data_IF_740854686860
#
_entry.id   IF_740854686860
#
_cell.length_a   1.000
_cell.length_b   1.000
_cell.length_c   1.000
_cell.angle_alpha   90.00
_cell.angle_beta   90.00
_cell.angle_gamma   90.00
#
_symmetry.space_group_name_H-M   'P 1'
#
loop_
_entity.id
_entity.type
_entity.pdbx_description
1 polymer ?
#
# COMPACT_ATOMS: atom_id res chain seq x y z
N UNK A 1 24.61 0.28 -29.09
CA UNK A 1 23.09 0.05 -28.77
C UNK A 1 23.22 0.48 -27.39
N UNK A 2 21.93 1.52 -27.85
CA UNK A 2 22.16 2.30 -26.11
C UNK A 2 20.82 1.60 -25.99
N UNK A 3 21.06 0.72 -25.02
CA UNK A 3 19.35 0.14 -23.98
C UNK A 3 19.25 1.53 -23.52
N UNK A 4 18.19 1.75 -23.53
CA UNK A 4 17.64 2.96 -22.22
C UNK A 4 17.42 2.48 -21.69
N UNK A 5 17.93 2.73 -20.97
CA UNK A 5 17.41 2.04 -18.81
C UNK A 5 16.28 2.60 -18.83
N UNK A 6 15.17 1.63 -18.52
CA UNK A 6 14.18 1.66 -17.60
C UNK A 6 13.79 3.14 -16.62
N UNK A 7 13.02 3.73 -17.17
CA UNK A 7 13.36 5.30 -16.44
C UNK A 7 12.58 4.56 -15.14
N UNK A 8 12.03 3.82 -14.42
CA UNK A 8 11.78 3.54 -13.33
C UNK A 8 13.28 3.09 -12.61
N UNK A 9 14.07 2.23 -13.10
CA UNK A 9 14.98 1.55 -13.05
C UNK A 9 16.12 2.81 -12.81
N UNK A 10 16.41 3.82 -13.92
CA UNK A 10 16.92 5.30 -12.93
C UNK A 10 16.12 5.48 -12.00
N UNK A 11 15.62 6.06 -11.56
CA UNK A 11 14.83 6.73 -10.69
C UNK A 11 15.45 5.73 -9.19
N UNK A 12 15.17 4.78 -9.59
CA UNK A 12 15.47 3.84 -8.01
C UNK A 12 17.11 3.84 -7.55
N UNK A 13 17.83 3.92 -8.84
CA UNK A 13 19.17 4.32 -8.45
C UNK A 13 19.43 5.56 -7.87
N UNK A 14 18.97 6.58 -8.50
CA UNK A 14 18.84 8.18 -7.67
C UNK A 14 18.54 8.00 -6.67
N UNK A 15 17.63 7.13 -6.68
CA UNK A 15 17.14 8.05 -5.12
C UNK A 15 17.19 6.51 -4.24
N UNK A 16 18.48 5.71 -4.73
CA UNK A 16 19.41 4.81 -3.72
C UNK A 16 20.95 5.84 -3.39
N UNK A 17 21.04 6.49 -4.41
CA UNK A 17 22.49 6.85 -4.32
C UNK A 17 21.96 8.37 -3.73
N UNK A 18 20.98 9.04 -3.70
CA UNK A 18 20.48 10.54 -2.37
C UNK A 18 20.52 9.82 -1.34
N UNK A 19 19.94 8.56 -1.19
CA UNK A 19 20.33 8.37 0.30
C UNK A 19 21.63 7.69 1.12
N UNK A 20 22.34 7.39 0.35
CA UNK A 20 23.77 7.10 0.25
C UNK A 20 24.34 8.68 0.89
N UNK A 21 23.87 9.48 -0.10
CA UNK A 21 24.73 10.60 -0.16
C UNK A 21 23.67 11.24 1.27
N UNK A 22 23.07 11.14 1.77
CA UNK A 22 22.43 11.69 2.60
C UNK A 22 23.03 11.20 4.13
N UNK A 23 23.29 9.76 4.08
CA UNK A 23 24.07 9.33 5.11
C UNK A 23 25.42 10.02 5.26
N UNK A 24 25.99 9.65 4.25
CA UNK A 24 27.74 10.40 4.31
C UNK A 24 27.69 11.76 4.62
N UNK A 25 27.15 12.58 3.85
CA UNK A 25 26.80 13.80 3.92
C UNK A 25 26.89 14.84 5.12
N UNK A 26 25.11 14.30 5.16
CA UNK A 26 24.17 14.56 6.51
C UNK A 26 24.11 13.95 7.49
N UNK A 27 24.61 12.85 7.51
CA UNK A 27 25.09 12.01 8.86
C UNK A 27 23.67 11.52 8.96
N UNK A 28 22.72 11.43 8.25
CA UNK A 28 21.35 11.26 7.98
C UNK A 28 21.15 9.50 8.27
N UNK A 29 21.44 9.07 9.79
CA UNK A 29 21.47 7.68 10.22
C UNK A 29 20.12 7.03 10.39
N UNK A 30 19.35 7.81 10.55
CA UNK A 30 17.59 7.04 11.38
C UNK A 30 16.93 6.64 10.23
N UNK A 31 16.34 5.82 10.36
CA UNK A 31 15.44 5.27 9.44
C UNK A 31 14.16 6.62 9.35
N UNK A 32 13.80 7.15 10.00
CA UNK A 32 12.74 8.02 10.25
C UNK A 32 13.49 9.56 9.11
N UNK A 33 14.48 9.41 9.55
CA UNK A 33 15.06 10.74 8.68
C UNK A 33 15.65 10.22 7.08
N UNK A 34 15.83 8.95 7.03
CA UNK A 34 16.50 8.57 5.61
C UNK A 34 15.09 8.63 4.55
N UNK A 35 13.57 8.47 5.32
CA UNK A 35 12.75 8.11 4.86
C UNK A 35 11.91 9.28 4.69
N UNK A 36 12.22 10.76 5.57
CA UNK A 36 11.93 11.89 5.16
C UNK A 36 12.49 12.65 4.14
N UNK A 37 13.83 12.19 4.02
CA UNK A 37 14.78 13.07 2.96
C UNK A 37 14.19 11.92 1.95
N UNK A 38 13.93 10.74 1.48
CA UNK A 38 13.81 10.34 0.34
C UNK A 38 12.01 11.02 -0.23
N UNK A 39 11.54 11.39 0.45
CA UNK A 39 10.13 12.03 0.25
C UNK A 39 10.07 13.55 -0.35
N UNK A 40 11.18 13.91 0.84
CA UNK A 40 11.35 15.37 0.08
C UNK A 40 12.24 15.28 -1.42
N UNK A 41 13.27 14.46 -1.85
CA UNK A 41 13.89 14.30 -2.83
C UNK A 41 13.16 13.44 -3.56
N UNK A 42 12.11 12.72 -3.74
CA UNK A 42 11.28 12.28 -4.64
C UNK A 42 10.04 13.56 -4.94
N UNK A 43 9.95 14.21 -4.00
CA UNK A 43 8.69 15.46 -4.65
C UNK A 43 9.57 16.63 -5.73
N UNK A 44 11.20 16.54 -5.51
CA UNK A 44 11.84 16.85 -6.48
C UNK A 44 12.12 16.29 -7.86
N UNK A 45 12.32 15.03 -7.89
CA UNK A 45 12.42 14.31 -8.50
C UNK A 45 11.11 14.33 -9.79
N UNK A 46 9.92 14.25 -9.22
CA UNK A 46 8.83 14.25 -9.96
C UNK A 46 8.35 15.80 -10.68
N UNK A 47 9.38 16.46 -10.63
CA UNK A 47 9.64 17.84 -11.35
C UNK A 47 10.97 17.73 -12.48
N UNK A 48 11.69 16.61 -12.62
CA UNK A 48 12.62 16.06 -13.20
C UNK A 48 12.42 15.92 -14.59
N UNK A 49 12.59 16.44 -16.09
CA UNK A 49 12.02 15.91 -17.26
C UNK A 49 12.31 14.66 -17.45
N UNK A 50 13.62 13.62 -16.86
CA UNK A 50 13.13 12.36 -16.84
C UNK A 50 12.29 11.35 -16.23
N UNK A 51 11.82 11.96 -15.57
CA UNK A 51 10.94 10.96 -14.33
C UNK A 51 9.70 11.77 -14.98
N UNK A 52 9.14 12.72 -15.55
CA UNK A 52 8.14 12.91 -15.79
C UNK A 52 6.63 12.51 -16.29
N UNK A 53 7.36 10.85 -17.00
CA UNK A 53 6.31 10.08 -17.55
C UNK A 53 6.08 9.18 -16.71
N UNK A 54 6.64 9.33 -15.57
CA UNK A 54 6.53 8.14 -14.17
C UNK A 54 5.89 8.18 -12.70
N UNK A 55 5.14 9.46 -13.24
CA UNK A 55 4.30 9.67 -11.78
C UNK A 55 3.55 8.64 -11.14
N UNK A 56 3.05 8.03 -11.18
CA UNK A 56 2.74 6.60 -10.91
C UNK A 56 3.75 5.92 -9.88
N UNK A 57 5.09 5.53 -10.35
CA UNK A 57 5.74 5.19 -9.82
C UNK A 57 6.45 5.50 -8.64
N UNK A 58 6.82 6.94 -8.86
CA UNK A 58 6.87 8.22 -7.75
C UNK A 58 5.95 8.30 -6.66
N UNK A 59 4.73 7.88 -6.99
CA UNK A 59 3.83 7.90 -6.11
C UNK A 59 3.90 7.10 -5.07
N UNK A 60 4.32 5.38 -5.81
CA UNK A 60 4.12 4.21 -4.95
C UNK A 60 5.00 4.15 -3.90
N UNK A 61 6.37 4.96 -4.63
CA UNK A 61 7.89 5.29 -3.78
C UNK A 61 7.75 6.42 -2.56
N UNK A 62 6.74 7.34 -2.76
CA UNK A 62 5.98 7.94 -1.53
C UNK A 62 5.14 7.29 -0.47
N UNK A 63 4.61 6.58 -1.23
CA UNK A 63 3.24 5.64 -0.30
C UNK A 63 4.14 4.36 0.67
N UNK A 64 5.33 3.78 -0.15
CA UNK A 64 5.79 2.54 0.47
C UNK A 64 6.68 3.54 1.90
N UNK A 65 7.73 4.56 1.38
CA UNK A 65 8.28 5.35 2.53
C UNK A 65 7.52 5.83 3.47
N UNK A 66 6.24 6.16 3.17
CA UNK A 66 5.04 6.70 4.61
C UNK A 66 4.83 5.39 5.43
N UNK A 67 4.43 4.58 4.95
CA UNK A 67 3.78 3.25 5.39
C UNK A 67 4.35 1.59 5.68
N UNK A 68 5.57 1.66 5.40
CA UNK A 68 6.23 0.28 5.45
C UNK A 68 7.15 0.75 5.77
N UNK A 69 6.95 1.19 7.32
CA UNK A 69 8.05 1.58 8.60
C UNK A 69 8.59 0.62 9.20
N UNK A 70 8.55 -0.64 8.98
CA UNK A 70 9.10 -1.99 9.66
C UNK A 70 10.08 -2.24 8.59
N UNK A 71 9.72 -2.01 7.02
CA UNK A 71 11.10 -2.49 6.55
C UNK A 71 12.21 -1.20 6.35
N UNK A 72 13.48 -1.20 6.21
CA UNK A 72 14.30 -0.77 6.47
C UNK A 72 13.88 0.37 4.79
N UNK A 73 14.09 1.11 4.25
CA UNK A 73 13.90 1.60 2.89
C UNK A 73 15.21 1.63 1.98
N UNK A 74 16.18 1.76 2.53
CA UNK A 74 17.44 1.69 1.66
C UNK A 74 17.27 -0.03 1.21
N UNK A 75 17.21 -0.79 2.23
CA UNK A 75 17.02 -2.51 2.16
C UNK A 75 16.26 -2.80 0.93
N UNK A 76 15.13 -1.99 0.88
CA UNK A 76 13.52 -2.26 -0.14
C UNK A 76 13.60 -1.59 -1.18
N UNK A 77 14.51 -0.83 -1.52
CA UNK A 77 14.91 0.23 -2.97
C UNK A 77 16.13 -0.62 -3.70
N UNK A 78 16.92 -1.07 -2.87
CA UNK A 78 17.89 -2.43 -3.19
C UNK A 78 17.46 -2.93 -3.80
N UNK A 79 16.46 -3.20 -3.12
CA UNK A 79 15.74 -4.88 -3.39
C UNK A 79 14.96 -4.85 -4.80
N UNK A 80 14.52 -3.57 -5.27
CA UNK A 80 13.23 -2.84 -6.26
C UNK A 80 14.52 -2.89 -7.09
N UNK A 81 15.73 -2.19 -7.30
CA UNK A 81 16.75 -1.87 -8.58
C UNK A 81 17.44 -3.21 -8.73
N UNK A 82 17.64 -4.22 -7.89
CA UNK A 82 18.07 -5.49 -8.17
C UNK A 82 17.12 -6.20 -9.16
N UNK A 83 15.78 -6.05 -8.77
CA UNK A 83 14.68 -6.83 -9.22
C UNK A 83 14.29 -5.74 -10.93
N UNK A 84 14.89 -4.94 -10.96
CA UNK A 84 14.39 -3.38 -11.86
C UNK A 84 14.44 -4.28 -12.65
N UNK A 85 14.67 -4.96 -13.72
CA UNK A 85 14.93 -5.22 -14.77
C UNK A 85 13.20 -5.85 -15.17
N UNK A 86 12.61 -6.33 -14.32
CA UNK A 86 11.38 -6.33 -14.00
C UNK A 86 10.42 -5.92 -12.66
N UNK A 87 10.50 -4.08 -12.29
CA UNK A 87 10.12 -3.65 -11.62
C UNK A 87 8.28 -3.40 -11.78
N UNK A 88 8.09 -3.72 -12.47
CA UNK A 88 6.36 -3.58 -13.39
C UNK A 88 5.94 -4.94 -12.66
N UNK A 89 6.45 -5.57 -12.78
CA UNK A 89 6.00 -6.94 -12.35
C UNK A 89 6.31 -7.25 -10.72
N UNK A 90 7.12 -6.31 -9.67
CA UNK A 90 7.49 -6.56 -8.40
C UNK A 90 5.94 -6.62 -7.58
N UNK A 91 5.62 -7.48 -7.11
CA UNK A 91 4.07 -7.70 -6.21
C UNK A 91 4.19 -6.55 -5.40
N UNK A 92 5.26 -6.37 -4.66
CA UNK A 92 4.99 -5.00 -3.56
C UNK A 92 4.80 -3.99 -4.18
N UNK A 93 5.67 -3.61 -5.12
CA UNK A 93 5.86 -2.49 -5.95
C UNK A 93 4.50 -2.15 -7.18
N UNK A 94 3.84 -3.13 -7.05
CA UNK A 94 2.41 -2.90 -7.91
C UNK A 94 1.79 -3.06 -6.85
N UNK A 95 1.32 -3.36 -5.67
CA UNK A 95 0.74 -3.06 -4.69
C UNK A 95 0.83 -1.62 -3.96
N UNK A 96 1.88 -1.04 -3.88
CA UNK A 96 1.91 0.37 -3.56
C UNK A 96 1.40 1.15 -4.89
N UNK A 97 1.52 0.81 -6.11
CA UNK A 97 1.30 1.83 -7.24
C UNK A 97 -0.47 1.57 -7.30
N UNK A 98 -1.21 0.84 -7.02
CA UNK A 98 -2.50 0.54 -6.84
C UNK A 98 -2.90 1.20 -5.26
N UNK A 99 -2.36 1.08 -4.44
CA UNK A 99 -2.55 2.17 -2.77
C UNK A 99 -2.61 3.38 -3.69
N UNK A 100 -1.64 3.70 -3.79
CA UNK A 100 -1.09 5.29 -4.70
C UNK A 100 -2.44 6.02 -5.19
N UNK A 101 -2.75 4.93 -6.27
CA UNK A 101 -4.18 5.31 -7.09
C UNK A 101 -5.40 5.82 -6.34
N UNK A 102 -5.77 4.60 -5.04
CA UNK A 102 -6.61 4.59 -4.46
C UNK A 102 -6.56 6.25 -3.87
N UNK A 103 -5.21 6.21 -3.21
CA UNK A 103 -5.20 7.36 -2.57
C UNK A 103 -6.12 8.84 -3.22
N UNK A 104 -5.43 9.09 -4.70
CA UNK A 104 -5.68 9.57 -5.15
C UNK A 104 -7.31 9.54 -5.90
N UNK A 105 -8.10 8.53 -5.92
CA UNK A 105 -9.18 8.31 -5.86
C UNK A 105 -10.10 9.09 -4.70
N UNK A 106 -9.15 9.43 -3.20
CA UNK A 106 -9.65 9.79 -2.87
C UNK A 106 -9.73 8.68 -1.22
N UNK A 107 -8.94 8.38 -1.53
CA UNK A 107 -9.41 7.36 -0.72
C UNK A 107 -8.49 7.48 0.70
N UNK A 108 -8.41 7.53 2.04
CA UNK A 108 -7.66 7.68 3.24
C UNK A 108 -6.52 6.26 3.31
N UNK A 109 -5.64 6.04 3.11
CA UNK A 109 -4.74 4.54 3.58
C UNK A 109 -4.18 4.49 4.64
N UNK A 110 -4.11 3.79 5.12
CA UNK A 110 -3.44 3.29 6.97
C UNK A 110 -3.15 2.06 7.02
N UNK A 111 -1.86 1.98 7.60
CA UNK A 111 -1.47 0.53 7.78
C UNK A 111 -2.09 0.62 9.59
N UNK A 112 -2.95 -0.63 9.63
CA UNK A 112 -3.28 -1.06 10.77
C UNK A 112 -3.24 -2.27 11.19
N UNK A 113 -2.29 -2.50 12.06
CA UNK A 113 -2.25 -4.25 11.63
C UNK A 113 -3.41 -4.40 12.64
N UNK A 114 -3.83 -5.98 12.42
CA UNK A 114 -5.09 -6.62 13.16
C UNK A 114 -4.57 -7.01 15.01
N UNK A 115 -5.22 -5.90 15.69
CA UNK A 115 -5.23 -5.91 17.41
C UNK A 115 -6.71 -6.12 17.89
N UNK A 116 -6.99 -6.41 19.14
CA UNK A 116 -7.99 -6.17 19.91
C UNK A 116 -8.89 -4.43 19.47
N UNK A 117 -8.08 -3.96 19.42
CA UNK A 117 -8.10 -2.27 18.93
C UNK A 117 -8.73 -2.00 17.66
N UNK A 118 -8.72 -2.50 16.70
CA UNK A 118 -8.98 -2.23 14.92
C UNK A 118 -10.57 -2.17 15.20
N UNK A 119 -11.20 -2.90 15.85
CA UNK A 119 -12.48 -2.08 15.56
C UNK A 119 -13.17 -0.88 16.28
N UNK A 120 -12.54 -0.47 17.59
CA UNK A 120 -12.61 0.59 18.14
C UNK A 120 -12.37 1.92 17.16
N UNK A 121 -10.80 1.13 16.54
CA UNK A 121 -10.28 2.11 15.87
C UNK A 121 -10.91 2.82 14.21
N UNK A 122 -11.46 1.49 13.73
CA UNK A 122 -12.37 1.60 12.64
C UNK A 122 -13.29 2.13 12.92
N UNK A 123 -14.28 2.59 13.81
CA UNK A 123 -15.68 3.29 14.59
C UNK A 123 -15.22 5.12 13.98
N UNK A 124 -13.75 5.02 15.12
CA UNK A 124 -13.46 6.14 15.31
C UNK A 124 -13.24 7.02 14.04
N UNK A 125 -12.48 5.90 12.70
CA UNK A 125 -11.99 6.42 11.25
C UNK A 125 -13.75 6.99 10.53
N UNK A 126 -14.75 6.07 10.83
CA UNK A 126 -15.95 6.15 10.19
C UNK A 126 -16.76 7.18 11.05
N UNK A 127 -16.55 7.52 11.47
CA UNK A 127 -17.02 8.98 12.15
C UNK A 127 -16.37 10.05 11.39
N UNK A 128 -15.37 10.12 10.69
CA UNK A 128 -15.03 11.20 10.36
C UNK A 128 -15.93 11.69 9.31
N UNK A 129 -16.47 10.94 8.30
CA UNK A 129 -17.43 11.12 7.21
C UNK A 129 -16.60 10.79 5.86
N UNK A 130 -15.37 10.53 6.48
CA UNK A 130 -14.15 9.96 4.89
C UNK A 130 -14.27 8.91 4.75
N UNK A 131 -13.82 8.15 3.45
CA UNK A 131 -13.54 6.74 3.00
C UNK A 131 -12.17 6.55 3.63
N UNK A 132 -12.06 5.21 4.16
CA UNK A 132 -10.63 4.83 5.13
C UNK A 132 -10.31 3.44 4.16
N UNK A 133 -9.43 2.93 4.23
CA UNK A 133 -8.99 1.98 3.60
C UNK A 133 -7.60 1.51 4.80
N UNK A 134 -8.09 0.38 5.64
CA UNK A 134 -6.87 0.21 6.21
C UNK A 134 -6.51 -1.22 5.81
N UNK A 135 -4.62 -1.19 5.96
CA UNK A 135 -4.38 -2.48 5.91
C UNK A 135 -4.65 -3.08 6.99
N UNK A 136 -5.07 -4.08 7.11
CA UNK A 136 -5.16 -5.39 8.52
C UNK A 136 -4.17 -6.00 8.77
N UNK A 137 -2.89 -6.51 7.71
CA UNK A 137 -1.68 -7.29 7.91
C UNK A 137 -0.72 -6.44 7.55
N UNK A 138 0.78 -6.49 8.22
CA UNK A 138 1.95 -5.89 8.01
C UNK A 138 1.79 -6.59 7.00
N UNK A 139 3.20 -5.32 6.46
CA UNK A 139 3.75 -5.70 5.23
C UNK A 139 4.64 -6.92 5.47
N UNK A 140 5.59 -6.61 6.19
CA UNK A 140 6.04 -8.02 5.76
C UNK A 140 5.55 -9.57 6.50
N UNK A 141 4.11 -9.61 6.74
CA UNK A 141 3.67 -11.27 6.73
C UNK A 141 3.41 -11.05 5.32
N UNK A 142 2.96 -10.04 4.52
CA UNK A 142 2.51 -10.26 3.24
C UNK A 142 3.63 -10.41 1.93
N UNK A 143 4.97 -9.80 2.40
CA UNK A 143 5.54 -9.87 1.38
C UNK A 143 7.15 -10.32 1.65
N UNK A 144 7.78 -10.54 0.94
CA UNK A 144 8.87 -11.73 1.13
C UNK A 144 9.85 -10.53 1.31
N UNK A 145 11.05 -9.50 1.83
CA UNK A 145 12.18 -8.84 1.46
C UNK A 145 12.43 -8.64 -0.41
N UNK A 146 12.44 -9.91 -0.64
CA UNK A 146 12.29 -9.48 -2.36
C UNK A 146 10.91 -8.66 -3.02
N UNK A 147 10.23 -8.31 -2.05
CA UNK A 147 9.20 -7.88 -2.47
C UNK A 147 8.18 -8.85 -3.21
N UNK A 148 8.34 -9.91 -2.95
CA UNK A 148 7.25 -11.02 -3.55
C UNK A 148 6.39 -11.68 -2.65
N UNK A 149 5.11 -11.74 -3.16
CA UNK A 149 3.95 -11.83 -2.12
C UNK A 149 4.27 -13.01 -1.19
N UNK A 150 3.64 -13.66 -0.03
CA UNK A 150 3.90 -14.94 0.33
C UNK A 150 2.69 -15.35 0.61
N UNK A 151 1.59 -14.38 1.04
CA UNK A 151 0.42 -14.18 1.77
C UNK A 151 -0.43 -12.71 1.57
N UNK A 152 -2.02 -13.14 1.32
CA UNK A 152 -2.36 -12.31 0.74
C UNK A 152 -2.53 -11.04 1.72
N UNK A 153 -2.22 -9.72 1.34
CA UNK A 153 -2.80 -8.41 2.36
C UNK A 153 -4.12 -8.51 2.68
N UNK A 154 -4.78 -7.84 4.14
CA UNK A 154 -5.94 -7.90 4.16
C UNK A 154 -6.14 -6.48 4.41
N UNK A 155 -7.47 -5.73 3.66
CA UNK A 155 -7.77 -4.63 3.59
C UNK A 155 -9.12 -4.24 4.04
N UNK A 156 -9.31 -3.52 4.66
CA UNK A 156 -10.82 -3.11 5.70
C UNK A 156 -11.07 -1.69 4.78
N UNK A 157 -12.09 -1.72 4.04
CA UNK A 157 -12.82 -0.38 3.67
C UNK A 157 -13.74 0.12 4.03
N UNK A 158 -13.76 1.46 4.96
CA UNK A 158 -14.66 1.87 5.53
C UNK A 158 -15.54 2.59 4.62
N UNK A 159 -16.45 2.82 4.38
CA UNK A 159 -17.69 3.87 3.83
C UNK A 159 -18.38 4.23 4.37
N UNK A 160 -18.94 5.60 4.39
CA UNK A 160 -20.32 6.40 5.10
C UNK A 160 -21.37 5.91 4.13
N UNK A 161 -22.42 5.36 4.38
CA UNK A 161 -23.49 4.59 3.89
C UNK A 161 -23.79 5.45 2.87
N UNK A 162 -23.94 5.22 1.36
CA UNK A 162 -24.74 6.14 0.61
C UNK A 162 -24.76 5.43 -0.69
N UNK A 163 -25.77 5.85 -1.65
CA UNK A 163 -26.22 5.39 -2.87
C UNK A 163 -25.36 4.46 -3.75
N UNK A 164 -23.80 5.13 -3.77
CA UNK A 164 -22.66 4.93 -4.43
C UNK A 164 -21.56 4.17 -3.45
N UNK A 165 -22.03 3.64 -2.38
CA UNK A 165 -21.15 2.27 -1.83
C UNK A 165 -20.26 0.94 -2.87
N UNK A 166 -21.64 0.38 -3.51
CA UNK A 166 -21.16 -0.55 -4.34
C UNK A 166 -20.09 -0.04 -5.46
N UNK A 167 -20.52 1.47 -6.41
CA UNK A 167 -19.69 1.66 -7.26
C UNK A 167 -18.31 2.21 -6.77
N UNK A 168 -17.36 2.09 -5.22
CA UNK A 168 -16.58 2.41 -4.93
C UNK A 168 -15.80 1.19 -4.45
N UNK A 169 -16.53 0.02 -3.86
CA UNK A 169 -16.02 -0.81 -3.83
C UNK A 169 -15.04 -1.48 -5.26
N UNK A 170 -16.48 -1.60 -6.28
CA UNK A 170 -15.89 -2.08 -7.56
C UNK A 170 -14.25 -1.21 -7.74
N UNK A 171 -14.84 -0.12 -7.53
CA UNK A 171 -13.18 0.72 -8.25
C UNK A 171 -12.30 0.06 -7.72
N UNK A 172 -12.20 0.03 -5.93
CA UNK A 172 -10.93 -0.30 -5.23
C UNK A 172 -10.71 -2.09 -6.05
N UNK A 173 -11.34 -2.60 -6.02
CA UNK A 173 -11.59 -4.33 -6.64
C UNK A 173 -10.25 -3.88 -7.97
N UNK A 174 -11.26 -3.52 -8.47
CA UNK A 174 -10.94 -3.34 -10.52
C UNK A 174 -9.70 -2.31 -10.35
N UNK A 175 -9.10 -1.38 -9.20
CA UNK A 175 -7.64 -0.86 -8.90
C UNK A 175 -6.62 -1.65 -8.87
N UNK A 176 -7.30 -3.06 -7.96
CA UNK A 176 -5.80 -3.86 -7.24
C UNK A 176 -5.49 -5.16 -8.56
N UNK A 177 -6.94 -5.22 -9.26
CA UNK A 177 -7.07 -6.35 -10.64
C UNK A 177 -6.36 -5.89 -11.13
N UNK A 178 -6.21 -4.75 -11.84
CA UNK A 178 -5.52 -3.81 -13.09
C UNK A 178 -4.07 -4.39 -12.50
N UNK A 179 -3.87 -4.57 -11.27
CA UNK A 179 -1.95 -4.43 -11.15
C UNK A 179 -1.82 -5.65 -10.74
N UNK A 180 -3.03 -6.87 -10.95
CA UNK A 180 -2.96 -8.44 -11.56
C UNK A 180 -3.05 -9.01 -10.44
N UNK A 181 -3.73 -8.46 -9.10
CA UNK A 181 -3.66 -9.17 -8.19
C UNK A 181 -5.16 -9.77 -8.09
N UNK A 182 -5.65 -10.62 -7.44
CA UNK A 182 -7.18 -11.45 -7.45
C UNK A 182 -7.30 -10.91 -6.06
N UNK A 183 -8.65 -10.18 -6.48
CA UNK A 183 -9.14 -9.75 -4.88
C UNK A 183 -10.64 -10.89 -4.98
N UNK A 184 -10.70 -10.79 -3.30
CA UNK A 184 -11.98 -11.62 -2.84
C UNK A 184 -12.93 -11.07 -1.84
N UNK A 185 -13.72 -10.46 -1.74
CA UNK A 185 -14.51 -9.99 -0.74
C UNK A 185 -14.66 -11.07 0.16
N UNK A 186 -14.84 -10.72 1.25
CA UNK A 186 -14.86 -11.16 2.31
C UNK A 186 -15.99 -10.97 3.16
N UNK A 187 -15.93 -10.59 4.58
CA UNK A 187 -16.98 -10.10 5.49
C UNK A 187 -17.79 -8.36 5.20
N UNK A 188 -18.89 -8.27 5.26
CA UNK A 188 -19.86 -6.90 5.22
C UNK A 188 -20.44 -6.78 6.49
N UNK A 189 -19.54 -5.59 7.14
CA UNK A 189 -20.52 -5.08 8.28
C UNK A 189 -21.43 -3.98 8.57
N UNK A 190 -22.24 -3.50 8.26
CA UNK A 190 -22.80 -2.74 8.79
C UNK A 190 -23.47 -2.23 10.46
N UNK A 191 -22.57 -1.02 10.80
CA UNK A 191 -23.26 -0.85 12.20
C UNK A 191 -24.08 0.59 12.09
N UNK A 192 -24.88 0.62 12.53
CA UNK A 192 -25.13 2.65 13.36
C UNK A 192 -25.08 3.22 14.24
N UNK A 193 -24.05 4.03 14.27
CA UNK A 193 -23.70 5.29 14.70
C UNK A 193 -24.37 6.58 14.62
N UNK A 194 -25.10 7.23 15.83
CA UNK A 194 -25.59 8.28 15.80
C UNK A 194 -26.53 8.48 14.81
N UNK A 195 -27.66 7.92 14.43
CA UNK A 195 -27.89 7.75 12.91
C UNK A 195 -27.35 7.94 11.22
N UNK A 196 -26.25 7.40 11.78
CA UNK A 196 -25.45 7.11 10.44
C UNK A 196 -25.17 5.32 10.42
N UNK A 197 -25.33 4.99 8.84
CA UNK A 197 -24.81 3.95 9.19
C UNK A 197 -23.74 3.70 8.44
N UNK A 198 -22.66 2.86 8.97
CA UNK A 198 -21.21 2.86 8.32
C UNK A 198 -20.59 1.49 7.86
N UNK A 199 -20.57 1.09 6.54
CA UNK A 199 -20.41 -0.24 6.00
C UNK A 199 -18.77 -0.68 6.17
N UNK A 200 -18.79 -1.44 6.69
CA UNK A 200 -17.31 -2.04 6.84
C UNK A 200 -17.09 -3.56 5.61
N UNK A 201 -16.26 -3.16 4.78
CA UNK A 201 -16.03 -4.43 4.07
C UNK A 201 -14.72 -4.88 3.53
N UNK A 202 -14.66 -6.18 3.74
CA UNK A 202 -13.31 -6.66 4.06
C UNK A 202 -12.94 -7.17 2.65
N UNK A 203 -12.03 -6.83 1.84
CA UNK A 203 -11.33 -7.49 0.90
C UNK A 203 -10.09 -8.33 0.84
N UNK A 204 -9.70 -9.11 0.38
CA UNK A 204 -8.41 -10.11 0.70
C UNK A 204 -7.78 -9.98 -0.87
N UNK A 205 -6.46 -9.82 -0.72
CA UNK A 205 -5.49 -9.01 -2.08
C UNK A 205 -4.63 -10.23 -2.26
N UNK A 206 -4.29 -11.22 -3.59
CA UNK A 206 -3.50 -12.03 -3.55
C UNK A 206 -3.14 -12.35 -4.84
N UNK A 207 -2.13 -12.89 -5.04
CA UNK A 207 -1.91 -13.16 -6.41
C UNK A 207 -2.70 -14.28 -6.78
N UNK A 208 -2.62 -14.95 -8.28
CA UNK A 208 -3.43 -15.25 -8.88
C UNK A 208 -2.70 -16.93 -8.58
N UNK A 209 -2.79 -17.98 -8.39
CA UNK A 209 -2.02 -19.19 -7.75
C UNK A 209 -1.17 -19.20 -6.32
N UNK A 210 -1.60 -18.38 -5.32
CA UNK A 210 -1.16 -18.20 -3.98
C UNK A 210 -2.21 -19.61 -3.63
N UNK A 211 -1.58 -20.62 -2.72
CA UNK A 211 -1.83 -21.50 -2.42
C UNK A 211 -3.38 -21.55 -1.65
N UNK A 212 -4.22 -22.04 -1.25
CA UNK A 212 -5.29 -21.83 -0.53
C UNK A 212 -5.18 -21.76 0.72
N UNK A 213 -4.34 -22.41 1.38
CA UNK A 213 -3.98 -22.11 3.40
C UNK A 213 -3.30 -21.04 2.67
N UNK A 214 -2.90 -20.65 1.80
CA UNK A 214 -1.83 -18.82 2.54
C UNK A 214 -3.17 -17.88 2.65
N UNK A 215 -4.15 -18.30 1.92
CA UNK A 215 -5.47 -17.22 2.05
C UNK A 215 -6.28 -17.53 3.27
N UNK A 216 -5.69 -17.78 3.86
CA UNK A 216 -5.90 -17.85 5.86
C UNK A 216 -7.22 -18.60 5.80
N UNK A 217 -7.37 -18.94 7.10
CA UNK A 217 -8.47 -19.18 7.84
C UNK A 217 -9.53 -18.17 7.73
N UNK A 218 -10.77 -18.36 7.27
CA UNK A 218 -11.56 -17.18 7.56
C UNK A 218 -11.86 -16.62 8.74
N UNK A 219 -11.44 -15.57 9.04
CA UNK A 219 -11.66 -15.48 10.36
C UNK A 219 -13.41 -15.70 10.61
N UNK A 220 -13.80 -16.57 11.17
CA UNK A 220 -14.89 -17.06 11.66
C UNK A 220 -14.76 -16.97 13.14
N UNK A 221 -14.37 -15.51 13.64
CA UNK A 221 -14.37 -15.06 14.93
C UNK A 221 -16.04 -14.38 15.50
N UNK A 222 -16.70 -15.22 15.02
CA UNK A 222 -18.20 -14.45 15.80
C UNK A 222 -17.70 -13.29 16.40
N UNK A 223 -17.70 -12.47 16.31
CA UNK A 223 -17.71 -11.34 17.34
C UNK A 223 -18.88 -11.65 18.09
N UNK A 224 -18.82 -11.96 18.99
CA UNK A 224 -19.67 -12.10 20.01
C UNK A 224 -19.38 -10.36 21.41
N UNK A 225 -20.75 -9.88 20.47
CA UNK A 225 -20.85 -8.39 21.12
C UNK A 225 -21.26 -9.02 22.72
N UNK A 226 -20.76 -9.09 23.72
CA UNK A 226 -21.14 -9.04 24.64
C UNK A 226 -21.61 -7.30 25.21
#
# INVERSE_FOLDING_TARGET
MNTTEHPVRQLLWCALNALHAAQENHGINSESGLRRYLLEWLSGAGRHPEFRNIPEEIMALKALAEQDRDIPITGTLNTLFLSSATVGECPLFRFRAAMGRLQKAGWRTTVCPWTERVFSESIELACTGRRHLLQLSRTEECFMPSGQMCAPVYLQLITPQHRKTEQLLETAENTLADEGFQVVRGFEHQFGIERREILFHTLFVGLPGLPEEAWGVRPEQTITVH
#
